data_IF_150418415800
#
_entry.id   IF_150418415800
#
_cell.length_a   1.000
_cell.length_b   1.000
_cell.length_c   1.000
_cell.angle_alpha   90.00
_cell.angle_beta   90.00
_cell.angle_gamma   90.00
#
_symmetry.space_group_name_H-M   'P 1'
#
loop_
_entity.id
_entity.type
_entity.pdbx_description
1 polymer ?
#
# COMPACT_ATOMS: atom_id res chain seq x y z
N UNK A 1 12.04 -25.30 7.47
CA UNK A 1 11.75 -24.26 6.45
C UNK A 1 11.22 -22.82 6.83
N UNK A 2 12.14 -21.96 6.58
CA UNK A 2 12.29 -20.68 6.44
C UNK A 2 10.55 -19.62 5.72
N UNK A 3 9.81 -19.51 6.79
CA UNK A 3 8.27 -18.83 6.33
C UNK A 3 8.83 -17.59 5.59
N UNK A 4 8.85 -17.53 4.34
CA UNK A 4 8.74 -16.15 3.81
C UNK A 4 8.10 -15.39 3.86
N UNK A 5 8.75 -13.90 4.84
CA UNK A 5 7.99 -13.38 5.64
C UNK A 5 7.97 -11.55 4.41
N UNK A 6 6.37 -11.82 4.21
CA UNK A 6 5.97 -10.84 3.18
C UNK A 6 6.53 -9.56 4.21
N UNK A 7 6.46 -8.27 3.23
CA UNK A 7 6.24 -7.05 3.57
C UNK A 7 5.84 -6.33 2.30
N UNK A 8 5.45 -5.24 2.89
CA UNK A 8 4.35 -3.94 2.16
C UNK A 8 4.98 -3.00 2.06
N UNK A 9 5.38 -2.56 1.03
CA UNK A 9 5.34 -0.60 0.93
C UNK A 9 5.21 -0.10 -0.19
N UNK A 10 3.92 0.68 0.42
CA UNK A 10 3.03 1.80 0.03
C UNK A 10 3.85 3.40 -0.79
N UNK A 11 3.58 3.61 -2.37
CA UNK A 11 4.21 4.01 -2.81
C UNK A 11 2.78 5.04 -3.25
N UNK A 12 3.46 6.44 -3.31
CA UNK A 12 2.76 7.54 -3.92
C UNK A 12 3.25 7.32 -5.14
N UNK A 13 2.77 7.52 -6.49
CA UNK A 13 3.29 7.39 -7.81
C UNK A 13 2.07 8.22 -8.46
N UNK A 14 3.23 8.23 -10.17
CA UNK A 14 2.16 8.92 -11.14
C UNK A 14 0.62 7.99 -11.62
N UNK A 15 0.41 8.76 -12.34
CA UNK A 15 -0.98 8.46 -12.84
C UNK A 15 -0.89 6.84 -13.78
N UNK A 16 0.38 6.78 -14.56
CA UNK A 16 0.90 5.63 -15.30
C UNK A 16 1.70 4.49 -14.18
N UNK A 17 1.68 4.72 -12.65
CA UNK A 17 2.43 3.66 -12.19
C UNK A 17 3.69 3.54 -12.21
N UNK A 18 4.24 4.76 -12.74
CA UNK A 18 5.88 4.22 -13.23
C UNK A 18 7.03 3.52 -12.26
N UNK A 19 7.97 2.82 -12.51
CA UNK A 19 8.52 2.10 -11.61
C UNK A 19 9.54 3.24 -10.89
N UNK A 20 10.05 4.37 -11.68
CA UNK A 20 10.45 5.39 -11.31
C UNK A 20 10.27 6.48 -10.45
N UNK A 21 8.77 6.62 -10.40
CA UNK A 21 7.86 6.60 -9.49
C UNK A 21 7.77 6.17 -7.74
N UNK A 22 7.80 4.39 -8.33
CA UNK A 22 7.82 4.13 -6.95
C UNK A 22 8.75 3.17 -6.69
N UNK A 23 9.94 4.10 -6.91
CA UNK A 23 11.51 3.61 -5.61
C UNK A 23 11.53 3.29 -4.74
N UNK A 24 11.99 2.25 -4.19
CA UNK A 24 12.14 1.76 -2.84
C UNK A 24 12.88 2.30 -2.03
N UNK A 25 14.03 2.99 -2.91
CA UNK A 25 15.00 3.94 -2.00
C UNK A 25 14.56 5.14 -1.58
N UNK A 26 13.46 5.78 -2.53
CA UNK A 26 12.39 7.00 -1.70
C UNK A 26 11.49 6.79 -0.82
N UNK A 27 11.27 5.81 -0.58
CA UNK A 27 10.49 5.50 0.22
C UNK A 27 10.99 4.71 1.58
N UNK A 28 10.41 5.72 2.86
CA UNK A 28 11.04 5.57 4.01
C UNK A 28 10.14 4.32 5.02
N UNK A 29 9.47 3.65 4.26
CA UNK A 29 8.73 2.56 5.54
C UNK A 29 8.18 1.57 4.86
N UNK A 30 8.80 0.02 5.44
CA UNK A 30 8.45 -0.66 5.19
C UNK A 30 7.25 -1.74 6.06
N UNK A 31 6.07 -1.92 6.00
CA UNK A 31 5.03 -2.50 6.93
C UNK A 31 5.40 -4.18 6.68
N UNK A 32 5.88 -4.29 7.72
CA UNK A 32 5.70 -6.04 8.03
C UNK A 32 4.10 -6.38 7.94
N UNK A 33 3.91 -8.26 7.47
CA UNK A 33 2.90 -8.75 7.45
C UNK A 33 2.34 -8.87 8.56
N UNK A 34 1.70 -8.18 9.52
CA UNK A 34 1.66 -7.80 11.18
C UNK A 34 0.12 -6.58 11.12
N UNK A 35 -0.91 -7.62 11.95
CA UNK A 35 -1.99 -6.69 12.07
C UNK A 35 -1.60 -5.39 12.74
N UNK A 36 -0.33 -4.81 13.18
CA UNK A 36 -0.15 -3.47 13.69
C UNK A 36 0.20 -2.77 12.25
N UNK A 37 1.19 -3.21 11.33
CA UNK A 37 2.10 -2.94 10.47
C UNK A 37 0.94 -2.32 9.26
N UNK A 38 -0.54 -3.39 9.40
CA UNK A 38 -1.52 -3.39 8.17
C UNK A 38 -2.20 -2.38 8.63
N UNK A 39 -2.08 -2.05 10.14
CA UNK A 39 -3.03 -1.12 10.26
C UNK A 39 -1.92 0.38 9.82
N UNK A 40 -0.82 1.07 10.36
CA UNK A 40 -0.33 1.76 10.64
C UNK A 40 0.15 2.14 8.40
N UNK A 41 -0.20 1.01 7.91
CA UNK A 41 -0.29 1.19 5.92
C UNK A 41 -1.79 1.88 5.74
N UNK A 42 -2.57 1.12 6.25
CA UNK A 42 -4.01 1.74 6.08
C UNK A 42 -3.77 2.97 5.95
N UNK A 43 -3.38 3.49 7.60
CA UNK A 43 -3.28 4.63 8.51
C UNK A 43 -2.46 5.92 7.28
N UNK A 44 -1.68 5.22 6.84
CA UNK A 44 -0.76 5.92 5.91
C UNK A 44 -1.63 6.31 4.18
N UNK A 45 -2.15 5.21 3.79
CA UNK A 45 -2.90 4.97 2.51
C UNK A 45 -4.09 7.02 2.95
N UNK A 46 -4.84 6.72 4.08
CA UNK A 46 -5.48 7.40 4.50
C UNK A 46 -4.90 8.76 4.81
N UNK A 47 -3.98 9.48 5.56
CA UNK A 47 -3.25 10.66 5.19
C UNK A 47 -2.79 10.88 3.89
N UNK A 48 -2.50 10.43 3.09
CA UNK A 48 -2.20 10.60 1.35
C UNK A 48 -3.55 11.07 1.00
N UNK A 49 -4.28 10.42 1.27
CA UNK A 49 -5.84 10.81 0.66
C UNK A 49 -6.50 12.27 1.54
N UNK A 50 -6.00 11.82 2.79
CA UNK A 50 -6.58 12.99 3.29
C UNK A 50 -6.21 14.59 2.64
N UNK A 51 -4.66 14.19 2.34
CA UNK A 51 -3.44 15.59 1.70
C UNK A 51 -4.04 15.55 0.33
N UNK A 52 -4.95 15.25 -0.36
CA UNK A 52 -5.23 14.88 -1.98
C UNK A 52 -4.03 14.68 -2.66
N UNK A 53 -3.49 13.88 -2.14
CA UNK A 53 -2.02 13.37 -3.29
C UNK A 53 -2.50 11.99 -3.48
N UNK A 54 -3.28 11.10 -3.16
CA UNK A 54 -3.72 10.21 -3.96
C UNK A 54 -5.47 9.56 -3.54
N UNK A 55 -6.10 9.07 -4.55
CA UNK A 55 -7.56 8.96 -4.51
C UNK A 55 -7.66 7.89 -4.39
N UNK A 56 -8.67 7.81 -4.08
CA UNK A 56 -9.93 6.27 -3.66
C UNK A 56 -11.09 6.33 -4.56
N UNK A 57 -10.62 5.24 -5.83
CA UNK A 57 -12.32 4.78 -6.28
C UNK A 57 -13.65 5.24 -5.10
N UNK A 58 -14.43 6.09 -6.03
CA UNK A 58 -15.62 6.06 -5.09
C UNK A 58 -16.03 5.17 -4.74
N UNK A 59 -16.53 4.90 -3.00
CA UNK A 59 -17.54 4.00 -2.54
C UNK A 59 -16.20 2.82 -2.45
N UNK A 60 -15.49 2.78 -2.56
CA UNK A 60 -14.17 1.66 -2.72
C UNK A 60 -13.49 2.02 -1.03
N UNK A 61 -13.52 2.57 -0.65
CA UNK A 61 -12.66 2.81 0.89
C UNK A 61 -12.80 1.52 1.71
N UNK A 62 -13.90 1.00 1.85
CA UNK A 62 -14.30 -0.18 2.63
C UNK A 62 -13.83 -0.92 2.24
N UNK A 63 -13.59 -1.50 0.55
CA UNK A 63 -12.54 -2.55 -0.30
C UNK A 63 -11.18 -2.27 0.50
N UNK A 64 -10.98 -1.01 0.10
CA UNK A 64 -9.09 -0.84 0.64
C UNK A 64 -8.84 -1.16 1.87
N UNK A 65 -9.91 -0.49 3.27
CA UNK A 65 -9.80 -1.19 4.44
C UNK A 65 -9.64 -2.59 4.76
N UNK A 66 -10.75 -3.25 3.78
CA UNK A 66 -10.55 -5.03 3.91
C UNK A 66 -8.92 -5.24 3.11
N UNK A 67 -9.22 -5.00 1.82
CA UNK A 67 -7.81 -5.69 1.45
C UNK A 67 -6.90 -5.40 2.30
N UNK A 68 -6.48 -4.48 3.18
CA UNK A 68 -5.44 -3.91 3.63
C UNK A 68 -5.46 -4.78 4.70
N UNK A 69 -6.45 -4.84 5.83
CA UNK A 69 -6.08 -4.82 6.91
C UNK A 69 -6.64 -6.80 7.21
N UNK A 70 -7.58 -7.38 6.22
CA UNK A 70 -7.78 -9.02 6.02
C UNK A 70 -7.59 -9.45 5.15
N UNK A 71 -7.41 -9.00 3.79
CA UNK A 71 -7.07 -9.48 2.71
C UNK A 71 -5.64 -9.29 2.31
N UNK A 72 -5.43 -8.96 1.15
CA UNK A 72 -3.99 -9.07 0.42
C UNK A 72 -4.00 -7.34 0.41
N UNK A 73 -2.94 -6.57 0.56
CA UNK A 73 -2.71 -5.13 0.81
C UNK A 73 -2.45 -5.01 -0.61
N UNK A 74 -2.39 -5.73 -1.71
CA UNK A 74 -1.13 -5.20 -3.09
C UNK A 74 -3.05 -5.39 -4.14
N UNK A 75 -4.00 -5.94 -3.42
CA UNK A 75 -5.36 -6.15 -4.07
C UNK A 75 -6.18 -3.98 -3.84
N UNK A 76 -5.78 -3.45 -2.72
CA UNK A 76 -5.92 -2.23 -2.98
C UNK A 76 -5.57 -1.39 -4.09
N UNK A 77 -4.64 -1.91 -4.87
CA UNK A 77 -4.42 -0.82 -6.34
C UNK A 77 -5.30 -1.17 -7.41
N UNK A 78 -6.48 -1.82 -6.92
CA UNK A 78 -7.52 -1.60 -8.45
C UNK A 78 -8.33 -0.56 -7.55
N UNK A 79 -8.30 0.29 -6.37
CA UNK A 79 -9.04 0.72 -6.12
C UNK A 79 -8.16 2.54 -5.93
N UNK A 80 -7.08 2.14 -5.98
CA UNK A 80 -5.95 3.50 -5.43
C UNK A 80 -5.60 3.79 -7.24
N UNK A 81 -5.86 5.19 -7.30
CA UNK A 81 -4.93 6.47 -7.97
C UNK A 81 -3.95 7.50 -7.26
N UNK A 82 -2.94 7.04 -7.94
CA UNK A 82 -1.88 7.88 -7.99
C UNK A 82 -1.31 7.04 -6.56
N UNK A 83 -1.60 5.80 -6.50
CA UNK A 83 -0.96 4.99 -5.23
C UNK A 83 -0.64 3.77 -5.96
N UNK A 84 0.59 2.84 -5.06
CA UNK A 84 0.16 1.18 -5.77
C UNK A 84 0.85 0.97 -4.32
N UNK A 85 0.33 -0.24 -3.76
CA UNK A 85 0.96 -1.28 -2.88
C UNK A 85 1.64 -2.33 -3.02
N UNK A 86 3.42 -2.72 -3.09
CA UNK A 86 3.53 -3.56 -3.63
C UNK A 86 4.27 -4.43 -2.41
N UNK A 87 4.39 -6.26 -2.64
CA UNK A 87 4.80 -6.82 -1.73
C UNK A 87 5.65 -6.95 -2.03
N UNK A 88 6.74 -7.15 -1.18
CA UNK A 88 8.39 -7.84 -1.14
C UNK A 88 8.40 -9.55 -0.13
N UNK A 89 9.18 -10.34 -0.65
CA UNK A 89 9.47 -11.26 0.05
C UNK A 89 11.19 -11.24 0.84
N UNK A 90 11.37 -11.71 2.19
CA UNK A 90 12.95 -11.45 2.07
C UNK A 90 13.16 -13.07 2.96
N UNK A 91 14.22 -13.40 2.39
CA UNK A 91 14.51 -14.63 2.76
C UNK A 91 15.66 -14.96 3.92
#
# INVERSE_FOLDING_TARGET
MATEKKVYVFFNCDEEKTEKSMNIFYNKTIYNDTKKARKELLAKVEEEVAAGRVNIAEGKDASVNKAILEGDPTKADKYLQYATIKAFSFI
#
